data_IF_651168406342
#
_entry.id   IF_651168406342
#
_cell.length_a   1.000
_cell.length_b   1.000
_cell.length_c   1.000
_cell.angle_alpha   90.00
_cell.angle_beta   90.00
_cell.angle_gamma   90.00
#
_symmetry.space_group_name_H-M   'P 1'
#
loop_
_entity.id
_entity.type
_entity.pdbx_description
1 polymer ?
#
# COMPACT_ATOMS: atom_id res chain seq x y z
N UNK A 1 -19.02 -17.23 -29.32
CA UNK A 1 -18.24 -16.58 -28.08
C UNK A 1 -19.16 -16.85 -27.17
N UNK A 2 -18.45 -17.78 -26.23
CA UNK A 2 -19.02 -18.07 -24.55
C UNK A 2 -18.35 -17.21 -23.71
N UNK A 3 -19.43 -16.25 -23.61
CA UNK A 3 -19.45 -15.54 -22.16
C UNK A 3 -19.51 -16.59 -20.93
N UNK A 4 -18.84 -17.35 -20.84
CA UNK A 4 -19.11 -17.68 -19.18
C UNK A 4 -19.23 -16.86 -17.99
N UNK A 5 -20.44 -16.56 -17.50
CA UNK A 5 -20.62 -16.03 -15.96
C UNK A 5 -20.59 -16.99 -14.89
N UNK A 6 -20.03 -16.31 -13.76
CA UNK A 6 -19.94 -17.19 -12.88
C UNK A 6 -19.75 -16.02 -11.70
N UNK A 7 -19.98 -16.95 -10.79
CA UNK A 7 -20.75 -16.31 -9.32
C UNK A 7 -19.63 -16.28 -8.19
N UNK A 8 -19.64 -15.34 -7.45
CA UNK A 8 -18.78 -14.49 -6.74
C UNK A 8 -18.50 -15.22 -5.28
N UNK A 9 -17.44 -15.77 -4.98
CA UNK A 9 -17.49 -16.49 -3.61
C UNK A 9 -16.62 -15.54 -2.98
N UNK A 10 -16.42 -15.41 -1.46
CA UNK A 10 -15.70 -14.74 -0.74
C UNK A 10 -14.29 -15.33 -0.50
N UNK A 11 -12.93 -14.85 -0.76
CA UNK A 11 -11.96 -15.72 -0.68
C UNK A 11 -11.18 -16.02 -2.17
N UNK A 12 -11.93 -15.98 -3.31
CA UNK A 12 -11.24 -16.19 -4.39
C UNK A 12 -11.35 -15.25 -5.08
N UNK A 13 -10.41 -15.11 -6.55
CA UNK A 13 -10.23 -14.50 -7.34
C UNK A 13 -11.17 -14.27 -8.36
N UNK A 14 -12.63 -12.92 -8.18
CA UNK A 14 -13.77 -12.99 -9.01
C UNK A 14 -13.07 -13.83 -10.57
N UNK A 15 -14.21 -14.23 -11.18
CA UNK A 15 -14.31 -14.40 -12.59
C UNK A 15 -13.60 -12.95 -13.18
N UNK A 16 -12.13 -12.56 -13.30
CA UNK A 16 -12.04 -11.56 -14.20
C UNK A 16 -12.01 -11.97 -15.38
N UNK A 17 -12.40 -11.22 -16.28
CA UNK A 17 -12.52 -11.70 -17.87
C UNK A 17 -10.86 -11.29 -18.57
N UNK A 18 -9.85 -12.52 -18.97
CA UNK A 18 -9.02 -11.99 -19.62
C UNK A 18 -8.47 -12.01 -21.04
N UNK A 19 -7.52 -11.40 -21.53
CA UNK A 19 -7.39 -11.84 -23.08
C UNK A 19 -5.75 -11.80 -23.19
N UNK A 20 -4.94 -12.32 -24.45
CA UNK A 20 -4.24 -12.10 -24.20
C UNK A 20 -4.08 -11.07 -25.51
N UNK A 21 -2.66 -10.22 -25.35
CA UNK A 21 -2.72 -9.40 -26.53
C UNK A 21 -0.44 -8.95 -26.27
N UNK A 22 -0.61 -8.03 -27.90
CA UNK A 22 1.19 -8.11 -27.77
C UNK A 22 1.88 -7.79 -26.48
N UNK A 23 1.36 -7.19 -25.54
CA UNK A 23 2.28 -6.76 -24.77
C UNK A 23 2.09 -7.80 -23.50
N UNK A 24 1.38 -8.85 -23.30
CA UNK A 24 0.61 -9.50 -22.37
C UNK A 24 -0.30 -10.05 -21.90
N UNK A 25 -1.11 -9.97 -20.91
CA UNK A 25 -2.22 -10.59 -20.49
C UNK A 25 -3.02 -9.22 -20.63
N UNK A 26 -4.06 -8.95 -20.56
CA UNK A 26 -5.19 -7.91 -20.51
C UNK A 26 -6.11 -8.70 -19.17
N UNK A 27 -5.92 -8.14 -18.80
CA UNK A 27 -6.96 -8.82 -17.30
C UNK A 27 -8.20 -7.35 -16.58
N UNK A 28 -9.38 -7.88 -16.61
CA UNK A 28 -10.76 -7.22 -16.18
C UNK A 28 -10.91 -7.66 -14.65
N UNK A 29 -10.77 -6.35 -13.95
CA UNK A 29 -11.47 -6.95 -12.50
C UNK A 29 -12.73 -5.83 -11.97
N UNK A 30 -13.18 -6.26 -11.00
CA UNK A 30 -14.21 -5.32 -10.19
C UNK A 30 -13.20 -4.57 -9.07
N UNK A 31 -12.92 -3.42 -9.21
CA UNK A 31 -11.94 -2.64 -8.00
C UNK A 31 -13.08 -3.13 -6.84
N UNK A 32 -12.73 -3.82 -5.46
CA UNK A 32 -13.52 -4.13 -4.34
C UNK A 32 -13.77 -2.68 -3.83
N UNK A 33 -13.00 -1.35 -3.71
CA UNK A 33 -13.14 -0.60 -3.09
C UNK A 33 -14.47 0.38 -4.11
N UNK A 34 -14.14 0.86 -5.21
CA UNK A 34 -14.91 1.26 -6.06
C UNK A 34 -16.09 0.95 -6.59
N UNK A 35 -16.15 -0.11 -6.74
CA UNK A 35 -17.16 -1.27 -7.69
C UNK A 35 -17.24 -1.18 -9.26
N UNK A 36 -16.21 -0.43 -9.26
CA UNK A 36 -15.88 -0.30 -10.70
C UNK A 36 -15.01 -1.10 -11.58
N UNK A 37 -14.69 -1.08 -13.16
CA UNK A 37 -14.28 -2.23 -13.65
C UNK A 37 -12.67 -1.87 -13.80
N UNK A 38 -11.74 -2.05 -13.24
CA UNK A 38 -10.24 -1.76 -13.09
C UNK A 38 -10.11 -2.95 -14.60
N UNK A 39 -9.27 -2.19 -15.49
CA UNK A 39 -7.99 -2.69 -16.80
C UNK A 39 -6.85 -2.97 -16.45
N UNK A 40 -6.10 -3.59 -16.55
CA UNK A 40 -4.70 -3.94 -15.94
C UNK A 40 -4.00 -5.06 -17.51
N UNK A 41 -2.51 -4.80 -17.85
CA UNK A 41 -2.36 -5.26 -18.72
C UNK A 41 -0.80 -5.51 -18.03
N UNK A 42 -0.98 -7.09 -17.76
CA UNK A 42 0.54 -7.91 -17.01
C UNK A 42 1.42 -8.57 -17.62
N UNK A 43 2.56 -8.00 -17.46
CA UNK A 43 3.51 -8.53 -18.64
C UNK A 43 3.89 -10.09 -18.11
N UNK A 44 2.83 -11.04 -18.99
CA UNK A 44 3.35 -12.60 -18.72
C UNK A 44 2.69 -13.34 -20.22
N UNK A 45 2.84 -14.32 -20.18
CA UNK A 45 2.65 -15.04 -21.06
C UNK A 45 1.29 -15.64 -20.40
N UNK A 46 0.27 -16.31 -21.40
CA UNK A 46 -1.38 -17.00 -21.15
C UNK A 46 -0.80 -17.99 -20.40
N UNK A 47 0.16 -18.94 -20.73
CA UNK A 47 0.73 -20.13 -20.20
C UNK A 47 1.16 -19.43 -18.34
N UNK A 48 1.87 -18.70 -18.18
CA UNK A 48 2.16 -18.24 -16.84
C UNK A 48 1.01 -17.81 -15.93
N UNK A 49 0.23 -17.00 -16.87
CA UNK A 49 -0.89 -16.47 -15.73
C UNK A 49 -1.68 -17.47 -15.48
N UNK A 50 -2.38 -18.56 -16.24
CA UNK A 50 -3.28 -19.68 -16.36
C UNK A 50 -2.50 -20.75 -14.84
N UNK A 51 -1.08 -21.21 -15.27
CA UNK A 51 -1.13 -21.41 -14.60
C UNK A 51 -0.71 -21.18 -12.79
N UNK A 52 -0.28 -19.32 -12.61
CA UNK A 52 -0.38 -18.78 -11.57
C UNK A 52 -2.19 -18.78 -11.00
N UNK A 53 -2.74 -18.73 -11.90
CA UNK A 53 -4.56 -18.78 -11.52
C UNK A 53 -4.76 -20.06 -10.74
N UNK A 54 -3.72 -21.19 -11.31
CA UNK A 54 -4.42 -22.46 -10.75
C UNK A 54 -4.11 -22.41 -9.50
N UNK A 55 -2.41 -22.29 -9.00
CA UNK A 55 -1.97 -22.18 -7.92
C UNK A 55 -2.28 -21.62 -7.02
N UNK A 56 -2.68 -19.79 -7.41
CA UNK A 56 -3.63 -19.35 -6.72
C UNK A 56 -4.67 -20.02 -5.79
N UNK A 57 -5.60 -20.75 -6.67
CA UNK A 57 -6.66 -21.37 -6.52
C UNK A 57 -6.79 -22.54 -5.50
N UNK A 58 -5.47 -23.01 -5.36
CA UNK A 58 -4.97 -23.85 -4.38
C UNK A 58 -4.63 -23.57 -3.60
N UNK A 59 -4.43 -22.72 -3.09
CA UNK A 59 -3.92 -21.64 -1.91
C UNK A 59 -3.02 -21.39 -1.60
N UNK A 60 -1.88 -20.86 -2.95
CA UNK A 60 -0.63 -20.77 -2.71
C UNK A 60 -0.71 -19.44 -2.46
N UNK A 61 -0.08 -18.52 -1.73
CA UNK A 61 0.38 -17.30 -1.80
C UNK A 61 0.46 -16.63 -2.96
N UNK A 62 0.19 -15.37 -3.26
CA UNK A 62 -0.05 -14.59 -4.80
C UNK A 62 1.39 -14.52 -5.11
N UNK A 63 2.47 -14.09 -3.89
CA UNK A 63 4.12 -14.16 -4.65
C UNK A 63 4.78 -15.57 -4.91
N UNK A 64 3.82 -16.72 -4.47
CA UNK A 64 4.07 -17.77 -5.25
C UNK A 64 3.55 -18.37 -6.31
N UNK A 65 2.25 -18.19 -6.76
CA UNK A 65 2.00 -18.04 -7.94
C UNK A 65 2.21 -17.10 -8.93
N UNK A 66 2.32 -16.23 -8.73
CA UNK A 66 2.72 -15.19 -9.88
C UNK A 66 4.30 -14.71 -9.48
N UNK A 67 5.04 -15.06 -9.45
CA UNK A 67 6.86 -14.83 -9.48
C UNK A 67 7.20 -13.83 -10.04
N UNK A 68 6.97 -13.95 -10.88
CA UNK A 68 7.23 -12.99 -12.42
C UNK A 68 6.45 -11.34 -12.50
N UNK A 69 5.73 -11.99 -11.43
CA UNK A 69 4.73 -10.08 -11.61
C UNK A 69 5.50 -9.49 -10.64
N UNK A 70 5.18 -8.26 -10.85
CA UNK A 70 5.48 -6.99 -9.90
C UNK A 70 4.78 -6.96 -8.45
N UNK A 71 5.34 -6.32 -7.30
CA UNK A 71 4.27 -6.08 -6.20
C UNK A 71 2.87 -5.58 -6.87
N UNK A 72 2.99 -4.26 -7.62
CA UNK A 72 1.67 -3.48 -7.51
C UNK A 72 0.67 -4.63 -8.76
N UNK A 73 1.18 -5.35 -9.71
CA UNK A 73 0.53 -6.61 -10.33
C UNK A 73 -0.34 -7.61 -9.85
N UNK A 74 0.23 -8.13 -8.63
CA UNK A 74 0.03 -9.20 -8.08
C UNK A 74 -1.35 -8.27 -6.91
N UNK A 75 -1.20 -7.05 -6.51
CA UNK A 75 -2.21 -6.20 -5.79
C UNK A 75 -3.59 -6.03 -6.80
N UNK A 76 -3.05 -5.86 -8.31
CA UNK A 76 -4.24 -5.39 -8.82
C UNK A 76 -4.76 -6.73 -8.88
N UNK A 77 -4.23 -7.97 -9.19
CA UNK A 77 -5.25 -9.16 -8.78
C UNK A 77 -5.68 -9.41 -8.23
N UNK A 78 -5.80 -9.01 -6.90
CA UNK A 78 -6.32 -9.30 -5.60
C UNK A 78 -7.56 -8.25 -5.49
N UNK A 79 -6.76 -6.65 -5.30
CA UNK A 79 -7.81 -5.86 -5.63
C UNK A 79 -8.89 -5.21 -6.54
N UNK A 80 -8.32 -5.53 -7.85
CA UNK A 80 -8.85 -5.19 -9.09
C UNK A 80 -8.59 -3.05 -9.42
N UNK A 81 -7.55 -2.99 -8.08
CA UNK A 81 -7.47 -1.59 -8.78
C UNK A 81 -5.84 -1.57 -8.98
N UNK A 82 -6.00 -0.77 -10.69
CA UNK A 82 -4.82 -0.53 -11.46
C UNK A 82 -3.81 -0.04 -10.47
N UNK A 83 -2.43 0.20 -10.89
CA UNK A 83 -1.43 0.34 -10.06
C UNK A 83 -1.54 1.89 -10.12
N UNK A 84 -2.10 3.01 -11.17
CA UNK A 84 -2.03 4.02 -11.10
C UNK A 84 -3.28 4.75 -10.28
N UNK A 85 -4.21 4.06 -10.36
CA UNK A 85 -5.26 4.33 -9.30
C UNK A 85 -5.30 4.35 -7.67
N UNK A 86 -4.33 3.24 -7.19
CA UNK A 86 -3.95 2.77 -6.04
C UNK A 86 -2.93 4.58 -5.51
N UNK A 87 -2.20 5.03 -6.67
CA UNK A 87 -1.79 6.65 -5.87
C UNK A 87 -2.64 7.28 -6.29
N UNK A 88 -4.08 7.25 -7.21
CA UNK A 88 -4.86 8.56 -6.70
C UNK A 88 -5.97 8.15 -5.21
N UNK A 89 -6.15 6.79 -5.13
CA UNK A 89 -6.74 6.45 -3.81
C UNK A 89 -6.10 7.03 -2.34
N UNK A 90 -4.35 6.62 -2.36
CA UNK A 90 -3.70 6.45 -1.12
C UNK A 90 -2.37 7.92 -2.13
N UNK A 91 -3.14 8.90 -2.25
CA UNK A 91 -1.94 10.09 -2.53
C UNK A 91 -0.90 10.03 -1.66
N UNK A 92 0.53 9.78 -1.50
CA UNK A 92 1.25 9.93 -0.61
C UNK A 92 1.15 11.57 -0.36
N UNK A 93 1.25 12.06 0.72
CA UNK A 93 1.08 13.68 1.17
C UNK A 93 1.67 14.04 0.02
N UNK A 94 1.69 14.83 -1.07
CA UNK A 94 2.09 15.23 -1.92
C UNK A 94 2.99 16.14 -1.43
N UNK A 95 2.54 16.90 -0.78
CA UNK A 95 4.01 17.89 0.38
C UNK A 95 4.65 17.73 1.72
N UNK A 96 6.13 17.71 1.31
CA UNK A 96 6.82 17.68 2.96
C UNK A 96 6.76 18.87 3.26
N UNK A 97 5.46 19.04 4.65
CA UNK A 97 5.22 20.36 4.96
C UNK A 97 4.65 19.59 6.44
N UNK A 98 5.22 20.72 7.27
CA UNK A 98 4.68 20.65 8.63
C UNK A 98 3.97 20.08 8.87
N UNK A 99 2.61 20.25 8.41
CA UNK A 99 1.20 19.95 8.33
C UNK A 99 0.82 18.87 8.07
N UNK A 100 1.64 18.39 6.65
CA UNK A 100 1.54 16.46 6.77
C UNK A 100 2.38 16.21 8.09
N UNK A 101 3.33 16.05 8.43
CA UNK A 101 4.11 15.81 9.57
C UNK A 101 3.11 15.83 10.38
N UNK A 102 2.42 16.50 10.73
CA UNK A 102 1.63 16.94 12.31
C UNK A 102 -0.02 15.86 11.86
N UNK A 103 -0.21 15.35 10.83
CA UNK A 103 -1.37 14.94 10.58
C UNK A 103 -0.92 13.48 10.54
N UNK A 104 0.43 12.67 9.88
CA UNK A 104 0.60 11.47 10.03
C UNK A 104 1.04 11.06 11.41
N UNK A 105 1.39 11.91 12.34
CA UNK A 105 2.00 12.51 13.78
C UNK A 105 0.51 11.57 14.66
N UNK A 106 -0.87 12.63 14.00
CA UNK A 106 -1.71 12.55 14.75
C UNK A 106 -2.63 10.81 14.17
N UNK A 107 -2.37 10.51 13.49
CA UNK A 107 -3.25 9.47 12.73
C UNK A 107 -2.14 8.13 13.66
N UNK A 108 -1.03 8.46 14.06
CA UNK A 108 0.22 7.33 14.68
C UNK A 108 0.14 7.59 16.12
N UNK A 109 -0.63 8.39 16.62
CA UNK A 109 -1.08 8.45 18.13
C UNK A 109 -1.57 7.42 19.01
N UNK A 110 -2.69 7.10 18.17
CA UNK A 110 -3.41 6.07 18.42
C UNK A 110 -2.67 4.65 19.20
N UNK A 111 -1.92 4.21 17.78
CA UNK A 111 -0.89 3.72 17.85
C UNK A 111 0.23 3.43 19.14
N UNK A 112 0.44 4.31 19.05
CA UNK A 112 1.52 5.08 20.12
C UNK A 112 0.80 4.85 21.60
N UNK A 113 -0.16 5.35 21.82
CA UNK A 113 -0.63 5.38 22.94
C UNK A 113 -1.33 3.44 23.54
N UNK A 114 -1.91 2.98 22.13
CA UNK A 114 -1.61 1.12 22.66
C UNK A 114 -0.69 0.45 23.08
N UNK A 115 0.72 0.80 21.94
CA UNK A 115 1.92 0.06 22.54
C UNK A 115 2.90 0.64 23.64
N UNK A 116 2.36 1.58 23.97
CA UNK A 116 3.55 2.21 24.52
C UNK A 116 2.55 2.99 26.06
N UNK A 117 1.78 3.10 25.83
CA UNK A 117 0.81 3.76 27.46
C UNK A 117 0.50 5.35 27.01
N UNK A 118 -0.19 5.61 28.03
CA UNK A 118 -0.15 7.34 27.87
C UNK A 118 1.08 7.89 28.86
N UNK A 119 1.87 8.34 28.25
CA UNK A 119 2.97 9.44 28.88
C UNK A 119 4.04 9.09 29.93
N UNK A 120 5.34 9.83 29.62
CA UNK A 120 6.29 9.99 30.30
C UNK A 120 7.49 8.41 30.86
N UNK A 121 6.85 7.38 30.84
CA UNK A 121 7.45 6.33 31.79
C UNK A 121 8.50 5.41 30.29
N UNK A 122 8.04 5.65 29.23
CA UNK A 122 8.85 5.14 28.27
C UNK A 122 9.27 6.06 26.86
N UNK A 123 10.63 7.13 27.20
CA UNK A 123 10.81 7.69 26.00
C UNK A 123 10.79 7.02 24.49
N UNK A 124 9.53 8.34 23.67
CA UNK A 124 10.04 7.29 22.39
C UNK A 124 11.02 7.50 22.01
N UNK A 125 11.53 6.47 21.21
CA UNK A 125 12.90 6.24 20.40
C UNK A 125 12.01 7.29 19.08
N UNK A 126 12.86 8.74 19.41
CA UNK A 126 12.54 9.78 18.36
C UNK A 126 13.40 8.98 16.87
N UNK A 127 14.42 8.61 17.05
CA UNK A 127 14.90 7.64 15.25
C UNK A 127 13.90 6.63 14.82
N UNK A 128 13.28 6.08 15.27
CA UNK A 128 11.85 5.39 15.13
C UNK A 128 11.14 5.75 14.94
N UNK A 129 10.54 7.26 15.28
CA UNK A 129 9.37 7.76 15.02
C UNK A 129 9.57 8.73 14.07
N UNK A 130 10.87 8.88 13.58
CA UNK A 130 11.65 9.64 12.31
C UNK A 130 11.68 9.40 11.06
N UNK A 131 12.04 7.28 11.41
CA UNK A 131 12.13 6.09 10.02
C UNK A 131 10.50 5.87 9.46
N UNK A 132 9.54 5.89 10.47
CA UNK A 132 8.22 5.64 10.29
C UNK A 132 7.79 7.22 9.36
N UNK A 133 7.63 7.75 9.91
CA UNK A 133 7.60 9.37 9.53
C UNK A 133 7.86 9.29 7.97
N UNK A 134 9.04 9.05 7.70
CA UNK A 134 9.75 9.67 6.97
C UNK A 134 9.61 8.15 5.95
N UNK A 135 9.51 7.10 5.87
CA UNK A 135 8.65 6.41 4.58
C UNK A 135 7.62 6.84 4.07
N UNK A 136 6.70 7.33 4.24
CA UNK A 136 6.10 8.10 3.75
C UNK A 136 6.21 9.83 2.73
N UNK A 137 7.60 9.93 2.62
CA UNK A 137 7.87 10.93 2.03
C UNK A 137 9.02 9.67 0.94
N UNK A 138 9.05 10.06 -0.30
CA UNK A 138 10.30 9.70 -0.94
C UNK A 138 11.11 10.28 -1.27
N UNK A 139 12.58 9.98 -1.62
CA UNK A 139 14.27 10.36 -0.73
C UNK A 139 14.11 11.68 -0.40
N UNK A 140 14.37 12.02 0.64
CA UNK A 140 14.22 13.77 1.32
C UNK A 140 15.91 13.88 1.26
N UNK A 141 16.02 14.91 0.91
CA UNK A 141 17.27 16.10 0.58
C UNK A 141 17.50 15.80 2.25
N UNK A 142 19.01 16.28 2.14
CA UNK A 142 20.00 16.29 3.86
C UNK A 142 18.67 17.45 4.66
N UNK A 143 18.34 18.59 3.97
CA UNK A 143 17.57 19.80 4.46
C UNK A 143 16.69 19.19 4.87
N UNK A 144 16.12 18.63 4.20
CA UNK A 144 14.20 17.94 4.38
C UNK A 144 14.34 17.61 6.07
N UNK A 145 15.67 16.06 5.61
CA UNK A 145 15.41 15.22 7.00
C UNK A 145 15.70 15.99 8.15
N UNK A 146 16.73 17.51 8.52
CA UNK A 146 16.79 17.80 9.48
C UNK A 146 15.75 18.82 9.75
N UNK A 147 14.84 19.15 9.08
CA UNK A 147 13.47 19.70 8.79
C UNK A 147 12.44 18.69 9.69
N UNK A 148 12.38 17.33 9.21
CA UNK A 148 11.63 16.33 9.41
C UNK A 148 11.86 16.31 10.99
N UNK A 149 13.19 16.11 11.46
CA UNK A 149 13.71 15.90 12.80
C UNK A 149 13.12 17.34 13.60
N UNK A 150 12.99 18.30 13.08
CA UNK A 150 13.01 19.72 14.07
C UNK A 150 11.26 19.53 14.37
N UNK A 151 10.37 19.13 12.95
CA UNK A 151 9.44 19.08 13.31
C UNK A 151 8.62 18.11 14.21
N UNK A 152 9.18 16.86 14.07
CA UNK A 152 8.72 15.72 14.87
C UNK A 152 9.11 15.79 16.09
N UNK A 153 10.65 16.70 16.52
CA UNK A 153 10.89 17.06 18.02
C UNK A 153 9.94 17.92 18.96
N UNK A 154 9.60 18.83 17.71
CA UNK A 154 8.75 19.78 18.29
C UNK A 154 7.35 19.24 18.32
N UNK A 155 6.53 18.49 18.26
CA UNK A 155 5.34 17.56 17.75
C UNK A 155 5.55 17.06 19.51
N UNK A 156 6.71 15.96 19.56
CA UNK A 156 6.73 14.79 20.59
C UNK A 156 6.95 15.67 22.17
N UNK A 157 7.41 17.34 22.15
CA UNK A 157 7.78 17.76 23.02
C UNK A 157 6.09 18.28 23.52
N UNK A 158 5.67 19.24 22.81
CA UNK A 158 4.30 19.72 22.84
C UNK A 158 3.33 18.42 22.93
N UNK A 159 3.52 17.00 22.94
CA UNK A 159 2.81 15.99 23.58
C UNK A 159 3.50 15.56 25.13
N UNK A 160 4.39 15.84 25.43
CA UNK A 160 4.85 15.43 26.83
C UNK A 160 5.46 14.04 26.86
N UNK A 161 5.73 13.93 24.99
CA UNK A 161 6.50 12.16 24.95
C UNK A 161 7.83 12.55 25.20
N UNK A 162 8.57 13.59 25.14
CA UNK A 162 9.95 13.89 25.48
C UNK A 162 9.80 15.03 26.46
N UNK A 163 11.27 15.07 27.10
CA UNK A 163 11.35 16.38 28.13
C UNK A 163 12.56 17.24 27.49
N UNK A 164 12.21 18.52 27.82
CA UNK A 164 12.94 19.49 27.03
C UNK A 164 14.01 19.42 27.49
N UNK A 165 15.48 19.33 26.77
CA UNK A 165 16.45 19.17 27.34
C UNK A 165 16.92 20.49 28.30
#
# INVERSE_FOLDING_TARGET
METTSIGIRPGFLPEGTYWPCPEGITVQRINMLTQEVGKHILPCTLEQFEEGRRKARQGDLMQDAFPFLTPPDREFLISGIPPLQWAELFPLPLTFSQSSVEQILAELRPVMDELFGGTASRPLALDRLLEEVGRDFEPLLDDDQTKLQHWVQGWALQQGLILAE
#
